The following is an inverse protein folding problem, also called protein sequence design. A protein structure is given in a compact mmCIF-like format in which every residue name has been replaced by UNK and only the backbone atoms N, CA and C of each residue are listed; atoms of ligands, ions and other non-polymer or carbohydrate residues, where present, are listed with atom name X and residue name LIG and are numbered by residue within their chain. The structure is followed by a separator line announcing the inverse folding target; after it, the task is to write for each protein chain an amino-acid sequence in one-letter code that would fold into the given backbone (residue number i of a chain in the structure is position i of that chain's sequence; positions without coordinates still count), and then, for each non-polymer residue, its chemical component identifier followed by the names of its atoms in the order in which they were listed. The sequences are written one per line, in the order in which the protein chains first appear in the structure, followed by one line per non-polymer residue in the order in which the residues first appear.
data_IF_369003639788
#
_entry.id   IF_369003639788
#
_cell.length_a   1.000
_cell.length_b   1.000
_cell.length_c   1.000
_cell.angle_alpha   90.00
_cell.angle_beta   90.00
_cell.angle_gamma   90.00
#
_symmetry.space_group_name_H-M   'P 1'
#
loop_
_entity.id
_entity.type
_entity.pdbx_description
1 polymer ?
#
# COMPACT_ATOMS: atom_id res chain seq x y z
N UNK A 1 -21.03 13.80 -3.77
CA UNK A 1 -19.82 13.48 -4.30
C UNK A 1 -19.68 14.74 -4.93
N UNK A 2 -18.22 15.37 -4.46
CA UNK A 2 -17.64 16.28 -4.92
C UNK A 2 -16.55 16.37 -5.95
N UNK A 3 -15.98 17.21 -6.76
CA UNK A 3 -14.54 17.33 -7.72
C UNK A 3 -14.02 18.33 -7.11
N UNK A 4 -12.74 17.78 -6.43
CA UNK A 4 -11.69 18.95 -6.46
C UNK A 4 -10.99 18.73 -7.43
N UNK A 5 -10.42 19.71 -8.21
CA UNK A 5 -8.56 19.84 -9.15
C UNK A 5 -9.44 18.71 -10.12
N UNK A 6 -10.20 17.74 -10.64
CA UNK A 6 -9.86 16.73 -11.70
C UNK A 6 -10.52 15.42 -10.84
N UNK A 7 -10.01 15.51 -8.91
CA UNK A 7 -10.33 14.31 -8.37
C UNK A 7 -11.87 14.55 -8.35
N UNK A 8 -12.65 13.40 -7.86
CA UNK A 8 -13.65 12.66 -7.27
C UNK A 8 -13.26 12.84 -5.86
N UNK A 9 -14.11 13.30 -4.88
CA UNK A 9 -13.87 12.90 -3.93
C UNK A 9 -15.02 12.28 -3.24
N UNK A 10 -14.43 11.27 -2.26
CA UNK A 10 -15.10 10.59 -1.24
C UNK A 10 -15.24 10.77 0.00
N UNK A 11 -15.68 11.23 0.66
CA UNK A 11 -15.05 11.98 2.36
C UNK A 11 -15.93 10.98 3.30
N UNK A 12 -15.80 10.96 4.61
CA UNK A 12 -16.51 10.14 5.43
C UNK A 12 -15.94 10.38 7.02
N UNK A 13 -16.26 10.73 7.65
CA UNK A 13 -15.96 10.87 9.26
C UNK A 13 -16.89 9.57 10.19
N UNK A 14 -16.37 8.84 11.06
CA UNK A 14 -16.38 7.41 11.83
C UNK A 14 -16.79 8.40 13.33
N UNK A 15 -16.04 9.56 13.65
CA UNK A 15 -16.38 9.68 14.58
C UNK A 15 -15.86 11.61 15.30
N UNK A 16 -16.58 11.80 16.53
CA UNK A 16 -16.43 13.44 16.39
C UNK A 16 -14.98 13.69 17.13
N UNK A 17 -14.48 12.75 17.67
CA UNK A 17 -12.60 12.69 17.91
C UNK A 17 -11.64 13.11 17.54
N UNK A 18 -11.19 14.42 17.12
CA UNK A 18 -10.19 14.96 16.10
C UNK A 18 -9.13 14.30 16.40
N UNK A 19 -8.63 13.96 17.50
CA UNK A 19 -7.52 12.66 18.45
C UNK A 19 -7.54 12.13 17.20
N UNK A 20 -8.43 11.17 16.93
CA UNK A 20 -8.47 9.71 16.02
C UNK A 20 -7.20 10.20 14.60
N UNK A 21 -7.16 8.70 14.35
CA UNK A 21 -6.73 9.09 12.65
C UNK A 21 -7.45 9.80 11.61
N UNK A 22 -6.77 10.81 10.50
CA UNK A 22 -7.14 10.69 9.69
C UNK A 22 -6.68 10.31 8.60
N UNK A 23 -7.01 9.27 7.44
CA UNK A 23 -6.39 9.09 6.22
C UNK A 23 -7.27 10.02 5.17
N UNK A 24 -6.09 10.24 3.95
CA UNK A 24 -6.18 9.82 2.84
C UNK A 24 -5.56 9.06 2.14
N UNK A 25 -6.35 8.55 0.93
CA UNK A 25 -5.64 7.77 -0.14
C UNK A 25 -6.12 7.91 -1.60
N UNK A 26 -4.86 8.34 -2.20
CA UNK A 26 -5.35 8.68 -3.35
C UNK A 26 -5.02 7.64 -4.21
N UNK A 27 -6.66 7.37 -4.90
CA UNK A 27 -6.77 6.35 -5.59
C UNK A 27 -6.43 6.75 -7.84
N UNK A 28 -5.40 6.96 -7.66
CA UNK A 28 -4.79 7.77 -9.06
C UNK A 28 -4.17 7.02 -9.95
N UNK A 29 -4.39 7.41 -10.69
CA UNK A 29 -3.18 6.87 -12.20
C UNK A 29 -1.75 7.81 -12.24
N UNK A 30 -0.90 6.98 -12.33
CA UNK A 30 0.50 7.38 -12.70
C UNK A 30 0.62 7.59 -14.20
N UNK A 31 1.13 8.62 -14.63
CA UNK A 31 0.93 9.11 -16.48
C UNK A 31 2.49 8.57 -16.33
N UNK A 32 2.68 7.60 -17.77
CA UNK A 32 3.92 6.74 -18.01
C UNK A 32 3.75 7.07 -19.63
N UNK A 33 4.79 7.71 -19.93
CA UNK A 33 6.01 8.56 -19.17
C UNK A 33 5.97 9.65 -18.82
N UNK A 34 5.26 10.42 -18.11
CA UNK A 34 5.74 12.12 -17.69
C UNK A 34 5.86 12.06 -16.12
N UNK A 35 6.83 12.36 -15.73
CA UNK A 35 7.50 12.43 -14.15
C UNK A 35 6.53 13.71 -13.78
N UNK A 36 6.64 14.44 -14.58
CA UNK A 36 6.58 15.96 -14.33
C UNK A 36 4.67 16.02 -14.38
N UNK A 37 3.85 15.29 -15.04
CA UNK A 37 2.48 15.51 -14.44
C UNK A 37 2.15 14.34 -13.14
N UNK A 38 3.23 13.46 -13.19
CA UNK A 38 2.95 12.80 -11.98
C UNK A 38 3.07 13.66 -10.62
N UNK A 39 4.18 14.37 -10.96
CA UNK A 39 4.77 15.21 -9.19
C UNK A 39 3.45 16.26 -9.69
N UNK A 40 2.80 16.86 -10.42
CA UNK A 40 1.74 17.86 -10.42
C UNK A 40 0.64 17.24 -9.78
N UNK A 41 0.22 15.42 -10.32
CA UNK A 41 -0.88 15.40 -9.55
C UNK A 41 -0.50 15.30 -7.61
N UNK A 42 0.38 14.76 -7.58
CA UNK A 42 0.60 14.46 -5.97
C UNK A 42 0.85 15.57 -5.02
N UNK A 43 1.25 16.99 -5.78
CA UNK A 43 1.38 17.99 -4.92
C UNK A 43 -0.31 18.67 -4.66
N UNK A 44 -1.24 18.35 -6.15
CA UNK A 44 -2.70 18.85 -5.70
C UNK A 44 -3.05 17.78 -4.84
N UNK A 45 -3.22 16.78 -4.74
CA UNK A 45 -3.33 15.30 -4.12
C UNK A 45 -3.14 15.82 -3.00
N UNK A 46 -2.07 15.95 -2.31
CA UNK A 46 -1.21 16.29 -0.71
C UNK A 46 -1.91 17.65 -0.58
N UNK A 47 -2.39 18.67 -0.98
CA UNK A 47 -2.91 20.06 -1.18
C UNK A 47 -4.35 19.79 -0.59
N UNK A 48 -5.13 18.78 -1.07
CA UNK A 48 -6.29 18.23 -0.86
C UNK A 48 -6.61 17.86 0.43
N UNK A 49 -5.40 17.14 0.79
CA UNK A 49 -5.45 15.94 1.88
C UNK A 49 -4.74 17.00 3.38
N UNK A 50 -4.76 18.07 2.79
CA UNK A 50 -3.71 19.08 4.10
C UNK A 50 -5.44 20.00 4.58
N UNK A 51 -6.04 20.84 2.84
CA UNK A 51 -6.89 21.74 3.49
C UNK A 51 -8.50 20.45 3.84
N UNK A 52 -8.14 19.23 4.05
CA UNK A 52 -9.18 18.08 4.45
C UNK A 52 -8.85 17.92 5.73
N UNK A 53 -7.74 18.67 6.29
CA UNK A 53 -7.14 17.98 8.10
C UNK A 53 -6.77 16.62 7.94
N UNK A 54 -6.58 15.79 6.83
CA UNK A 54 -5.74 14.43 6.68
C UNK A 54 -4.30 14.57 7.47
N UNK A 55 -4.04 13.58 8.58
CA UNK A 55 -2.94 13.17 9.40
C UNK A 55 -1.98 12.62 8.48
N UNK A 56 -2.27 11.51 7.87
CA UNK A 56 -1.72 11.10 6.90
C UNK A 56 -1.93 10.49 5.62
N UNK A 57 -1.76 11.48 4.46
CA UNK A 57 -1.66 10.77 2.87
C UNK A 57 -0.98 9.49 2.55
N UNK A 58 -1.61 8.63 2.09
CA UNK A 58 -0.83 7.61 1.25
C UNK A 58 -1.39 7.16 -0.32
N UNK A 59 -0.22 7.28 -1.08
CA UNK A 59 -0.10 7.40 -2.21
C UNK A 59 0.41 5.51 -3.10
N UNK A 60 -0.29 5.61 -4.44
CA UNK A 60 -0.06 4.12 -4.54
C UNK A 60 1.36 3.82 -4.93
N UNK A 61 1.99 2.56 -5.55
CA UNK A 61 2.90 2.12 -5.86
C UNK A 61 3.44 2.96 -7.25
N UNK A 62 5.01 3.25 -6.94
CA UNK A 62 5.31 4.11 -8.47
C UNK A 62 4.84 5.18 -8.66
N UNK A 63 4.22 5.73 -8.20
CA UNK A 63 3.31 6.83 -8.01
C UNK A 63 3.94 8.25 -9.09
N UNK A 64 5.40 8.49 -8.61
CA UNK A 64 6.12 9.61 -9.40
C UNK A 64 6.58 8.53 -11.00
N UNK A 65 7.16 7.62 -11.03
CA UNK A 65 7.74 6.97 -12.25
C UNK A 65 6.34 6.24 -12.88
N UNK A 66 5.14 5.48 -12.07
CA UNK A 66 4.47 4.36 -12.65
C UNK A 66 5.16 3.39 -12.83
N UNK A 67 4.72 2.32 -13.45
CA UNK A 67 4.99 1.12 -13.41
C UNK A 67 5.63 0.77 -14.43
N UNK A 68 6.47 -0.43 -14.70
CA UNK A 68 7.84 -1.08 -15.56
C UNK A 68 6.54 -1.34 -16.93
N UNK A 69 7.50 -1.27 -18.05
CA UNK A 69 7.09 -2.32 -19.50
C UNK A 69 7.82 -3.21 -19.87
N UNK A 70 7.30 -4.09 -21.08
CA UNK A 70 8.26 -5.24 -21.87
C UNK A 70 9.46 -4.33 -22.31
N UNK A 71 8.75 -2.82 -22.95
CA UNK A 71 10.01 -2.96 -23.89
C UNK A 71 11.74 -2.04 -23.21
N UNK A 72 12.20 -3.77 -23.00
CA UNK A 72 13.71 -3.30 -21.93
C UNK A 72 13.86 -2.05 -21.89
N UNK A 73 14.70 -1.69 -22.99
CA UNK A 73 15.33 -0.54 -23.42
C UNK A 73 15.16 0.71 -23.01
N UNK A 74 13.93 1.08 -23.41
CA UNK A 74 13.01 2.09 -23.23
C UNK A 74 12.63 2.38 -21.72
N UNK A 75 11.77 1.55 -21.17
CA UNK A 75 11.80 1.17 -19.57
C UNK A 75 12.68 1.96 -19.31
N UNK A 76 14.12 0.71 -19.14
CA UNK A 76 15.30 0.94 -18.43
C UNK A 76 16.01 2.90 -18.53
N UNK A 77 15.49 2.89 -19.61
CA UNK A 77 16.22 4.97 -20.01
C UNK A 77 15.46 5.31 -19.04
N UNK A 78 13.55 5.42 -19.36
CA UNK A 78 13.32 6.35 -18.69
C UNK A 78 13.12 6.32 -16.98
N UNK A 79 13.52 5.12 -16.20
CA UNK A 79 13.24 4.46 -15.08
C UNK A 79 15.02 4.91 -14.87
N UNK A 80 15.79 5.10 -15.15
CA UNK A 80 16.67 5.72 -15.01
C UNK A 80 16.93 7.17 -14.33
N UNK A 81 16.09 8.28 -14.98
CA UNK A 81 15.63 9.52 -14.48
C UNK A 81 14.60 9.36 -13.56
N UNK A 82 13.76 8.33 -13.43
CA UNK A 82 12.59 8.57 -12.39
C UNK A 82 13.14 8.53 -10.72
N UNK A 83 13.89 7.78 -10.93
CA UNK A 83 14.81 7.57 -9.01
C UNK A 83 14.40 8.24 -8.50
N UNK A 84 14.10 8.37 -7.20
CA UNK A 84 13.40 9.16 -6.60
C UNK A 84 14.70 10.25 -5.70
N UNK A 85 15.87 9.48 -6.16
CA UNK A 85 17.26 10.47 -5.73
C UNK A 85 17.07 11.82 -6.56
N UNK A 86 16.76 11.43 -8.14
CA UNK A 86 16.91 12.85 -9.42
C UNK A 86 15.98 13.74 -8.84
N UNK A 87 14.87 13.46 -8.15
CA UNK A 87 14.09 14.39 -7.51
C UNK A 87 13.40 14.75 -6.62
N UNK A 88 14.92 14.64 -5.48
CA UNK A 88 15.33 15.08 -3.98
C UNK A 88 14.71 16.37 -3.81
N UNK A 89 15.71 17.51 -4.54
CA UNK A 89 14.72 18.93 -4.31
C UNK A 89 13.20 18.84 -4.82
N UNK A 90 12.66 18.17 -5.51
CA UNK A 90 11.26 18.52 -5.63
C UNK A 90 10.18 18.35 -4.28
N UNK A 91 10.75 17.17 -3.76
CA UNK A 91 10.37 16.32 -2.66
C UNK A 91 10.44 17.55 -1.64
N UNK A 92 11.89 18.17 -1.22
CA UNK A 92 11.93 18.97 -0.19
C UNK A 92 12.15 20.61 -0.68
N UNK A 93 11.58 21.14 -1.75
CA UNK A 93 11.13 22.16 -2.12
C UNK A 93 9.42 22.58 -1.95
N UNK A 94 9.21 21.14 -1.99
CA UNK A 94 7.38 21.52 -2.86
C UNK A 94 6.49 20.82 -2.04
N UNK A 95 6.96 19.78 -1.74
CA UNK A 95 6.56 18.38 -1.18
C UNK A 95 6.45 18.88 0.23
N UNK A 96 7.57 18.26 0.98
CA UNK A 96 7.69 18.73 2.30
C UNK A 96 7.14 20.03 3.15
N UNK A 97 6.93 21.11 2.36
CA UNK A 97 6.50 22.55 2.92
C UNK A 97 5.46 22.29 3.09
N UNK A 98 4.67 21.48 2.29
CA UNK A 98 2.76 21.08 2.36
C UNK A 98 2.64 20.66 3.89
N UNK A 99 3.44 19.93 4.33
CA UNK A 99 3.54 19.04 5.35
C UNK A 99 3.34 19.93 6.76
N UNK A 100 2.92 19.11 8.09
CA UNK A 100 2.32 20.17 9.23
C UNK A 100 1.35 20.70 9.22
N UNK A 101 0.86 20.98 10.39
CA UNK A 101 -0.17 21.26 11.05
C UNK A 101 -0.91 19.68 11.12
N UNK A 102 -2.45 19.40 10.71
CA UNK A 102 -2.82 18.25 10.97
C UNK A 102 -1.79 17.05 9.60
N UNK A 103 -1.72 17.59 8.83
CA UNK A 103 -0.82 16.27 7.66
C UNK A 103 0.61 16.36 8.18
N UNK A 104 0.72 15.32 8.85
CA UNK A 104 2.04 14.96 9.59
C UNK A 104 2.84 14.26 8.44
N UNK A 105 2.27 13.43 7.72
CA UNK A 105 3.31 12.47 6.62
C UNK A 105 2.60 12.28 5.23
N UNK A 106 3.34 12.10 4.30
CA UNK A 106 2.92 11.65 2.85
C UNK A 106 3.74 10.40 2.82
N UNK A 107 2.70 9.15 2.82
CA UNK A 107 3.42 7.88 1.96
C UNK A 107 3.42 7.78 0.59
N UNK A 108 4.65 8.03 0.37
CA UNK A 108 4.91 7.73 -0.84
C UNK A 108 5.68 6.26 -1.88
N UNK A 109 5.34 5.82 -2.87
CA UNK A 109 6.34 4.71 -3.37
C UNK A 109 6.71 4.91 -4.81
N UNK A 110 8.26 4.84 -4.88
CA UNK A 110 9.02 4.90 -6.23
C UNK A 110 10.59 4.14 -5.96
N UNK A 111 10.89 4.10 -7.19
CA UNK A 111 12.40 3.38 -7.31
C UNK A 111 13.62 4.32 -6.86
N UNK A 112 14.27 3.67 -5.88
CA UNK A 112 15.64 4.01 -6.09
C UNK A 112 16.41 3.57 -6.46
N UNK A 113 17.52 3.92 -6.65
CA UNK A 113 19.18 3.54 -7.45
C UNK A 113 19.21 2.31 -6.51
N UNK A 114 19.56 0.89 -6.69
CA UNK A 114 20.44 0.03 -6.45
C UNK A 114 21.62 -0.40 -6.88
N UNK A 115 22.63 -1.39 -5.75
CA UNK A 115 24.00 -1.27 -6.12
C UNK A 115 24.24 -1.85 -7.35
N UNK A 116 23.83 -2.51 -7.98
CA UNK A 116 23.61 -3.14 -9.07
C UNK A 116 23.38 -2.25 -9.51
N UNK A 117 24.52 -2.02 -11.24
CA UNK A 117 23.98 -0.85 -12.60
C UNK A 117 22.92 -0.97 -12.92
N UNK A 118 21.64 -0.53 -13.41
CA UNK A 118 20.76 -0.73 -14.04
C UNK A 118 19.73 -1.63 -13.31
N UNK A 119 19.94 -1.31 -11.96
CA UNK A 119 18.82 -2.53 -10.55
C UNK A 119 18.45 -1.18 -10.10
N UNK A 120 17.27 -1.27 -9.08
CA UNK A 120 16.04 -0.43 -8.71
C UNK A 120 15.73 -1.47 -7.51
N UNK A 121 15.82 -0.27 -6.80
CA UNK A 121 14.77 -1.29 -5.55
C UNK A 121 13.30 -0.26 -5.43
N UNK A 122 12.38 -1.14 -4.87
CA UNK A 122 10.62 -0.30 -5.27
C UNK A 122 10.68 -0.35 -3.76
N UNK A 123 10.88 0.96 -3.36
CA UNK A 123 10.99 1.32 -2.22
C UNK A 123 9.58 2.41 -2.10
N UNK A 124 9.27 2.11 -0.58
CA UNK A 124 7.79 3.27 0.30
C UNK A 124 8.95 4.22 1.16
N UNK A 125 8.57 5.19 1.20
CA UNK A 125 8.98 6.16 1.69
C UNK A 125 8.21 6.63 3.22
N UNK A 126 8.16 7.02 3.84
CA UNK A 126 7.71 7.50 4.78
C UNK A 126 7.96 9.40 5.03
N UNK A 127 7.38 10.37 4.42
CA UNK A 127 7.97 12.01 4.13
C UNK A 127 7.46 12.68 5.43
N UNK A 128 8.08 13.10 6.19
CA UNK A 128 7.69 13.62 7.50
C UNK A 128 8.22 15.41 6.86
N UNK A 129 7.59 16.70 7.58
CA UNK A 129 8.27 17.70 7.12
C UNK A 129 9.70 17.82 7.13
N UNK A 130 10.01 17.22 8.11
CA UNK A 130 11.72 17.96 8.65
C UNK A 130 12.45 16.01 8.43
N UNK A 131 12.02 15.21 7.96
CA UNK A 131 12.65 13.57 7.75
C UNK A 131 13.88 13.74 7.11
N UNK A 132 14.57 13.29 6.93
CA UNK A 132 15.68 12.49 5.54
C UNK A 132 14.42 11.07 5.26
N UNK A 133 13.65 11.26 4.08
CA UNK A 133 13.22 10.70 4.31
C UNK A 133 13.37 9.10 3.35
N UNK A 134 14.86 9.64 2.86
CA UNK A 134 15.45 8.32 2.36
C UNK A 134 16.30 7.58 3.35
N UNK A 135 16.68 7.85 4.32
CA UNK A 135 17.09 7.21 5.38
C UNK A 135 16.28 5.65 6.50
N UNK A 136 17.00 4.89 5.86
CA UNK A 136 16.66 3.87 6.69
C UNK A 136 15.31 3.49 7.16
N UNK A 137 15.67 4.11 8.52
CA UNK A 137 14.38 4.37 9.29
C UNK A 137 13.31 5.09 8.70
N UNK A 138 13.04 5.75 7.83
CA UNK A 138 11.71 5.96 6.93
C UNK A 138 11.67 5.09 6.05
N UNK A 139 12.05 3.99 5.46
CA UNK A 139 12.00 3.75 4.55
C UNK A 139 11.53 2.24 4.20
N UNK A 140 10.92 1.29 2.96
CA UNK A 140 10.33 0.36 3.40
C UNK A 140 10.78 -0.27 1.54
N UNK A 141 11.77 -1.18 1.46
CA UNK A 141 11.62 -1.96 0.58
C UNK A 141 11.28 -3.32 0.27
N UNK A 142 10.38 -3.31 -0.75
CA UNK A 142 9.50 -4.96 -1.23
C UNK A 142 10.41 -5.54 -1.67
N UNK A 143 10.13 -6.90 -0.06
CA UNK A 143 10.58 -8.24 -0.43
C UNK A 143 10.17 -9.31 -1.33
N UNK A 144 9.18 -9.47 -1.52
CA UNK A 144 8.43 -10.19 -2.61
C UNK A 144 8.35 -9.74 -3.71
N UNK A 145 8.92 -9.85 -4.86
CA UNK A 145 8.74 -8.94 -6.41
C UNK A 145 7.98 -10.37 -7.26
N UNK A 146 7.26 -9.49 -8.04
CA UNK A 146 6.08 -10.08 -9.32
C UNK A 146 6.70 -10.24 -10.42
N UNK A 147 6.30 -10.97 -11.19
CA UNK A 147 6.71 -11.23 -12.62
C UNK A 147 7.89 -10.38 -13.43
N UNK A 148 7.11 -9.08 -14.01
CA UNK A 148 8.24 -8.12 -14.50
C UNK A 148 9.40 -7.64 -13.65
N UNK A 149 8.79 -7.24 -12.59
CA UNK A 149 9.73 -6.39 -11.90
C UNK A 149 11.31 -7.35 -11.51
N UNK A 150 11.32 -8.51 -11.55
CA UNK A 150 12.14 -8.90 -11.30
C UNK A 150 13.44 -9.11 -12.28
N UNK A 151 12.64 -8.44 -13.26
CA UNK A 151 13.68 -7.86 -14.50
C UNK A 151 14.51 -6.86 -13.96
N UNK A 152 13.69 -5.71 -13.21
CA UNK A 152 14.35 -4.60 -12.80
C UNK A 152 14.85 -4.77 -11.66
N UNK A 153 13.98 -4.33 -10.70
CA UNK A 153 14.44 -4.52 -8.93
C UNK A 153 15.09 -5.65 -8.68
N UNK A 154 15.65 -5.58 -7.53
CA UNK A 154 16.34 -6.40 -6.26
C UNK A 154 15.39 -6.16 -5.38
N UNK A 155 15.22 -7.46 -4.46
CA UNK A 155 14.56 -7.88 -3.27
C UNK A 155 15.25 -7.00 -2.58
N UNK A 156 13.85 -6.19 -1.09
CA UNK A 156 14.74 -5.49 -0.17
C UNK A 156 15.04 -6.30 0.94
N UNK A 157 15.67 -5.67 1.92
CA UNK A 157 15.93 -6.67 3.03
C UNK A 157 15.23 -7.08 4.03
N UNK A 158 15.36 -8.09 5.23
CA UNK A 158 14.43 -8.92 5.90
C UNK A 158 13.98 -7.81 6.72
N UNK A 159 14.49 -6.79 6.52
CA UNK A 159 14.08 -5.60 7.94
C UNK A 159 12.45 -5.35 7.53
N UNK A 160 12.04 -4.97 8.45
CA UNK A 160 10.78 -4.35 8.21
C UNK A 160 10.26 -3.06 8.72
N UNK A 161 9.71 -2.10 7.74
CA UNK A 161 9.23 -0.34 8.41
C UNK A 161 8.58 -0.63 9.65
N UNK A 162 8.50 -0.21 10.66
CA UNK A 162 7.33 0.18 11.75
C UNK A 162 7.33 1.58 12.52
N UNK A 163 6.63 2.10 11.79
CA UNK A 163 6.49 3.72 12.20
C UNK A 163 5.61 4.12 13.44
N UNK A 164 6.01 5.06 14.49
CA UNK A 164 5.40 5.15 15.52
C UNK A 164 4.85 6.33 15.41
N UNK A 165 3.32 6.64 15.61
CA UNK A 165 2.41 7.84 14.86
C UNK A 165 2.01 8.49 16.69
N UNK A 166 1.45 9.12 16.57
CA UNK A 166 0.57 9.54 17.96
C UNK A 166 -0.53 8.56 17.77
N UNK A 167 -1.31 8.22 16.45
CA UNK A 167 -2.22 7.13 16.41
C UNK A 167 -2.18 5.56 16.39
N UNK A 168 -1.06 5.21 16.62
CA UNK A 168 -0.82 3.91 16.91
C UNK A 168 0.59 3.48 16.10
N UNK A 169 0.79 2.29 15.62
CA UNK A 169 2.16 1.77 14.94
C UNK A 169 1.17 1.38 13.59
N UNK A 170 2.00 1.53 12.81
CA UNK A 170 2.33 1.42 11.29
C UNK A 170 2.91 0.50 10.74
N UNK A 171 3.12 -0.48 10.35
CA UNK A 171 3.34 -1.35 9.36
C UNK A 171 3.31 -1.30 7.71
N UNK A 172 4.43 -1.63 7.07
CA UNK A 172 4.28 -0.66 5.75
C UNK A 172 4.74 -2.50 5.10
N UNK A 173 3.60 -2.70 3.67
CA UNK A 173 3.83 -3.76 2.53
C UNK A 173 3.62 -3.20 0.76
N UNK A 174 4.41 -4.11 0.26
CA UNK A 174 4.20 -2.90 -1.04
C UNK A 174 3.81 -4.24 -1.92
N UNK A 175 2.55 -3.98 -2.84
CA UNK A 175 1.66 -4.55 -3.68
C UNK A 175 1.87 -6.40 -3.79
N UNK A 176 2.17 -6.97 -4.36
CA UNK A 176 2.82 -8.66 -4.11
C UNK A 176 2.91 -8.87 -2.54
N UNK A 177 3.56 -8.13 -1.61
CA UNK A 177 3.98 -8.43 -0.43
C UNK A 177 2.63 -9.13 0.42
N UNK A 178 1.36 -8.20 0.09
CA UNK A 178 0.48 -8.48 1.00
C UNK A 178 0.03 -9.92 0.85
N UNK A 179 0.17 -10.74 -0.37
CA UNK A 179 -0.03 -12.18 -0.23
C UNK A 179 0.60 -13.02 0.33
N UNK A 180 1.71 -12.86 1.36
CA UNK A 180 2.31 -13.43 1.95
C UNK A 180 1.34 -13.62 3.48
N UNK A 181 1.12 -14.12 3.85
CA UNK A 181 0.16 -13.92 5.06
C UNK A 181 1.62 -14.24 6.33
N UNK A 182 2.80 -15.05 5.70
CA UNK A 182 3.64 -14.77 6.86
C UNK A 182 4.02 -13.25 7.55
N UNK A 183 4.52 -12.68 6.19
CA UNK A 183 4.89 -11.14 6.49
C UNK A 183 3.62 -10.32 7.42
N UNK A 184 2.38 -10.54 6.80
CA UNK A 184 1.47 -9.85 7.86
C UNK A 184 1.63 -10.13 9.13
N UNK A 185 1.71 -11.50 9.24
CA UNK A 185 1.82 -12.58 11.21
C UNK A 185 3.06 -11.78 11.59
N UNK A 186 3.95 -11.32 10.99
CA UNK A 186 5.42 -10.76 11.03
C UNK A 186 5.00 -9.31 11.95
N UNK A 187 4.00 -8.59 11.04
CA UNK A 187 3.78 -7.24 11.38
C UNK A 187 2.99 -7.00 12.92
N UNK A 188 1.63 -8.13 12.46
CA UNK A 188 0.61 -7.99 13.85
C UNK A 188 1.05 -8.94 14.84
N UNK A 189 1.75 -10.05 15.05
CA UNK A 189 2.17 -10.86 15.99
C UNK A 189 3.42 -10.81 16.89
N UNK A 190 4.22 -10.13 15.69
CA UNK A 190 6.41 -10.11 16.19
C UNK A 190 6.07 -8.67 16.68
N UNK A 191 5.50 -7.44 15.66
CA UNK A 191 6.01 -6.40 15.61
C UNK A 191 4.92 -5.29 16.23
N UNK A 192 3.74 -6.07 16.67
CA UNK A 192 2.30 -5.48 17.18
C UNK A 192 1.96 -4.12 16.72
N UNK A 193 1.72 -4.20 15.07
CA UNK A 193 1.28 -2.70 14.59
C UNK A 193 0.00 -3.14 14.95
N UNK A 194 -0.51 -2.01 14.76
CA UNK A 194 -1.86 -1.46 14.85
C UNK A 194 -2.40 -1.82 13.51
N UNK A 195 -1.79 -1.07 12.37
CA UNK A 195 -2.45 -0.69 10.88
C UNK A 195 -1.49 -1.52 9.98
N UNK A 196 -1.49 -2.00 9.05
CA UNK A 196 -0.88 -2.37 7.92
C UNK A 196 -1.15 -1.85 7.16
N UNK A 197 -0.13 -0.52 6.34
CA UNK A 197 -0.46 0.48 5.17
C UNK A 197 0.40 -0.18 4.08
N UNK A 198 -0.63 -0.63 2.86
CA UNK A 198 -0.26 -1.18 1.72
C UNK A 198 -0.81 -0.80 0.64
N UNK A 199 0.26 -0.40 -0.01
CA UNK A 199 0.42 0.36 -1.19
C UNK A 199 1.19 -0.55 -2.44
N UNK A 200 -0.20 -0.30 -3.83
CA UNK A 200 0.04 -1.05 -4.99
C UNK A 200 -0.18 -0.32 -5.96
N UNK A 201 0.38 -0.89 -7.09
CA UNK A 201 -0.58 -0.75 -8.75
C UNK A 201 -0.46 -2.30 -9.20
N UNK A 202 -1.60 -2.96 -8.23
CA UNK A 202 -2.25 -3.88 -8.67
C UNK A 202 -2.81 -4.07 -9.73
N UNK A 203 -2.80 -5.38 -10.67
CA UNK A 203 -3.20 -4.85 -11.58
C UNK A 203 -4.90 -5.50 -11.34
N UNK A 204 -5.57 -5.15 -12.84
CA UNK A 204 -6.89 -5.32 -13.04
C UNK A 204 -7.27 -6.74 -13.84
N UNK A 205 -7.01 -7.36 -14.60
CA UNK A 205 -6.77 -8.11 -15.52
C UNK A 205 -5.87 -9.12 -14.97
N UNK A 206 -6.36 -10.54 -15.24
CA UNK A 206 -5.72 -11.84 -15.20
C UNK A 206 -6.04 -13.00 -15.43
N UNK A 207 -6.30 -13.76 -16.48
CA UNK A 207 -7.11 -14.90 -16.44
C UNK A 207 -6.36 -16.08 -15.31
N UNK A 208 -7.67 -16.90 -15.23
CA UNK A 208 -7.45 -18.41 -15.16
C UNK A 208 -8.49 -18.98 -15.19
N UNK A 209 -8.05 -20.41 -15.94
CA UNK A 209 -8.97 -21.14 -16.69
C UNK A 209 -7.98 -22.73 -16.07
N UNK A 210 -9.26 -23.15 -15.65
CA UNK A 210 -8.97 -24.39 -15.33
C UNK A 210 -10.55 -25.65 -16.48
N UNK A 211 -10.05 -26.27 -17.30
CA UNK A 211 -10.63 -26.75 -18.44
C UNK A 211 -10.96 -27.74 -18.21
N UNK A 212 -10.08 -28.54 -17.14
CA UNK A 212 -11.10 -29.72 -16.68
C UNK A 212 -12.57 -29.35 -16.08
N UNK A 213 -12.43 -28.43 -15.42
CA UNK A 213 -13.54 -28.33 -14.58
C UNK A 213 -14.61 -26.91 -15.12
N UNK A 214 -14.25 -26.56 -16.55
CA UNK A 214 -14.91 -25.90 -17.44
C UNK A 214 -15.10 -24.24 -16.51
N UNK A 215 -14.42 -23.84 -15.81
CA UNK A 215 -14.50 -23.07 -15.34
C UNK A 215 -13.21 -21.86 -15.17
N UNK A 216 -13.36 -20.42 -15.42
CA UNK A 216 -12.48 -19.79 -16.36
C UNK A 216 -13.10 -18.47 -15.54
N UNK A 217 -11.93 -17.56 -15.32
CA UNK A 217 -12.33 -16.04 -14.92
C UNK A 217 -11.18 -15.07 -15.39
N UNK A 218 -11.62 -13.96 -16.01
CA UNK A 218 -10.63 -12.91 -16.80
C UNK A 218 -10.28 -11.75 -15.59
N UNK A 219 -10.78 -12.19 -14.49
CA UNK A 219 -10.53 -10.93 -13.60
C UNK A 219 -9.87 -11.36 -12.21
N UNK A 220 -8.95 -12.09 -12.43
CA UNK A 220 -8.61 -12.91 -11.18
C UNK A 220 -7.20 -12.11 -10.26
N UNK A 221 -6.84 -11.19 -10.49
CA UNK A 221 -6.26 -9.98 -10.05
C UNK A 221 -7.02 -9.12 -9.11
N UNK A 222 -8.16 -8.81 -9.84
CA UNK A 222 -8.86 -7.82 -9.25
C UNK A 222 -9.61 -8.63 -7.72
N UNK A 223 -10.06 -9.62 -8.09
CA UNK A 223 -11.16 -10.62 -7.34
C UNK A 223 -10.29 -11.12 -5.85
N UNK A 224 -8.97 -11.00 -6.33
CA UNK A 224 -8.17 -11.32 -5.60
C UNK A 224 -7.73 -10.25 -4.40
N UNK A 225 -7.64 -8.89 -4.89
CA UNK A 225 -8.08 -7.97 -4.14
C UNK A 225 -9.07 -8.08 -3.32
N UNK A 226 -10.30 -8.06 -3.51
CA UNK A 226 -11.20 -8.13 -2.73
C UNK A 226 -11.26 -8.93 -1.88
N UNK A 227 -10.66 -10.44 -1.75
CA UNK A 227 -10.20 -11.34 -1.30
C UNK A 227 -9.61 -11.07 -0.08
N UNK A 228 -8.14 -10.68 -0.09
CA UNK A 228 -6.85 -10.34 0.32
C UNK A 228 -7.42 -9.23 1.52
N UNK A 229 -7.66 -8.46 0.90
CA UNK A 229 -7.62 -6.91 1.78
C UNK A 229 -8.73 -7.03 2.98
N UNK A 230 -9.95 -7.92 3.10
CA UNK A 230 -10.98 -8.10 4.44
C UNK A 230 -10.43 -9.08 4.65
N UNK A 231 -10.01 -10.33 4.45
CA UNK A 231 -9.45 -11.62 4.90
C UNK A 231 -7.76 -11.35 5.64
N UNK A 232 -7.33 -10.54 5.18
CA UNK A 232 -6.10 -10.19 5.93
C UNK A 232 -5.94 -9.81 7.40
N UNK A 233 -6.74 -8.66 6.95
CA UNK A 233 -7.37 -7.58 8.65
C UNK A 233 -7.77 -8.49 9.65
N UNK A 234 -9.10 -9.09 9.00
CA UNK A 234 -9.76 -10.16 9.87
C UNK A 234 -8.68 -11.58 10.74
N UNK A 235 -8.26 -12.04 9.89
CA UNK A 235 -7.03 -12.73 10.31
C UNK A 235 -5.98 -12.65 10.70
N UNK A 236 -5.45 -11.55 11.02
CA UNK A 236 -4.45 -10.48 11.59
C UNK A 236 -4.63 -9.83 12.48
N UNK A 237 -6.32 -9.11 12.92
CA UNK A 237 -6.53 -8.71 13.94
C UNK A 237 -5.76 -7.64 14.01
N UNK A 238 -5.61 -6.29 12.60
CA UNK A 238 -5.09 -5.55 12.16
C UNK A 238 -6.37 -4.95 11.41
N UNK A 239 -5.47 -2.98 11.35
CA UNK A 239 -6.40 -2.18 10.26
C UNK A 239 -5.45 -2.24 8.97
N UNK A 240 -6.01 -2.56 7.62
CA UNK A 240 -5.37 -2.69 6.34
C UNK A 240 -5.98 -1.14 6.08
N UNK A 241 -4.71 -0.16 5.34
CA UNK A 241 -5.38 1.00 4.82
C UNK A 241 -4.49 0.87 3.28
N UNK A 242 -4.96 0.39 2.49
CA UNK A 242 -5.00 0.18 1.09
C UNK A 242 -5.06 1.25 -0.26
N UNK A 243 -3.83 1.60 -0.56
CA UNK A 243 -3.99 2.64 -1.36
C UNK A 243 -3.52 1.78 -2.97
N UNK A 244 -4.41 2.16 -3.76
CA UNK A 244 -3.87 1.12 -5.14
C UNK A 244 -3.90 2.53 -6.22
N UNK A 245 -3.06 2.07 -7.56
CA UNK A 245 -3.36 2.99 -8.38
C UNK A 245 -4.60 2.39 -9.36
N UNK A 246 -4.87 3.25 -10.41
CA UNK A 246 -6.23 3.05 -11.19
C UNK A 246 -6.23 3.41 -12.72
N UNK A 247 -7.22 2.51 -13.33
CA UNK A 247 -7.17 3.16 -15.06
C UNK A 247 -6.35 2.48 -15.56
N UNK A 248 -5.77 2.67 -16.65
CA UNK A 248 -4.97 1.70 -17.64
C UNK A 248 -3.59 2.18 -17.40
N UNK A 249 -2.58 1.90 -18.03
CA UNK A 249 -1.05 1.82 -17.75
C UNK A 249 -0.82 2.80 -19.28
N UNK A 250 0.08 3.84 -19.09
CA UNK A 250 0.27 4.72 -20.49
C UNK A 250 0.91 3.96 -21.70
N UNK A 251 1.40 2.87 -21.24
CA UNK A 251 2.46 2.47 -22.57
C UNK A 251 1.28 1.79 -23.00
N UNK A 252 1.47 0.44 -21.74
CA UNK A 252 0.64 -0.74 -22.50
C UNK A 252 -0.62 -1.01 -22.34
N UNK A 253 -1.24 0.06 -21.57
CA UNK A 253 -3.03 0.13 -21.37
C UNK A 253 -3.13 -0.87 -20.50
N UNK A 254 -2.50 -1.60 -20.15
CA UNK A 254 -3.11 -2.42 -19.00
C UNK A 254 -4.29 -1.88 -17.62
N UNK A 255 -4.84 -2.54 -17.25
CA UNK A 255 -5.91 -1.88 -16.20
C UNK A 255 -5.37 -2.16 -14.91
N UNK A 256 -5.26 -1.11 -13.74
CA UNK A 256 -5.06 -1.38 -12.90
C UNK A 256 -6.61 -1.58 -12.08
N UNK A 257 -6.71 -1.85 -10.84
CA UNK A 257 -7.78 -2.45 -10.01
C UNK A 257 -8.67 -0.98 -9.22
N UNK A 258 -7.55 -0.46 -8.92
CA UNK A 258 -8.39 1.11 -8.25
C UNK A 258 -8.67 0.32 -6.58
N UNK A 259 -9.96 0.48 -6.15
CA UNK A 259 -10.28 -0.24 -5.29
C UNK A 259 -9.68 0.17 -3.92
N UNK A 260 -8.58 1.48 -3.68
CA UNK A 260 -8.12 2.13 -2.71
C UNK A 260 -9.38 1.88 -1.28
N UNK A 261 -8.49 1.35 -0.41
CA UNK A 261 -9.93 1.11 1.27
C UNK A 261 -9.14 1.24 2.47
N UNK A 262 -10.38 0.94 3.44
CA UNK A 262 -10.02 0.95 4.74
C UNK A 262 -10.48 0.06 5.24
N UNK A 263 -10.24 -1.03 5.67
CA UNK A 263 -10.84 -2.30 6.24
C UNK A 263 -10.30 -2.58 8.01
N UNK A 264 -11.31 -2.52 8.75
CA UNK A 264 -11.26 -2.45 10.09
C UNK A 264 -10.56 -4.17 10.73
N UNK A 265 -10.16 -4.15 11.92
CA UNK A 265 -9.87 -5.04 12.25
C UNK A 265 -10.66 -6.96 12.08
N UNK A 266 -11.36 -6.26 12.34
CA UNK A 266 -12.79 -7.23 11.93
C UNK A 266 -13.03 -7.73 10.28
N UNK A 267 -12.63 -6.96 9.49
CA UNK A 267 -12.43 -7.23 7.78
C UNK A 267 -13.42 -6.51 7.14
N UNK A 268 -14.64 -5.46 7.86
CA UNK A 268 -15.15 -4.90 7.75
C UNK A 268 -14.68 -3.50 6.65
N UNK A 269 -15.28 -3.31 5.50
CA UNK A 269 -14.63 -2.51 4.62
C UNK A 269 -15.65 -1.27 5.12
N UNK A 270 -14.94 0.17 5.94
CA UNK A 270 -15.15 1.68 6.30
C UNK A 270 -15.50 2.19 5.01
N UNK A 271 -14.55 2.03 3.77
CA UNK A 271 -14.74 2.71 2.65
C UNK A 271 -14.00 2.19 1.33
N UNK A 272 -14.09 1.80 0.12
CA UNK A 272 -13.66 1.80 -0.77
C UNK A 272 -13.92 2.31 -2.32
N UNK A 273 -12.28 3.06 -2.90
CA UNK A 273 -12.43 4.03 -3.75
C UNK A 273 -12.98 3.32 -5.44
N UNK A 274 -13.32 3.99 -5.94
CA UNK A 274 -13.52 3.54 -7.77
C UNK A 274 -12.62 2.60 -8.12
N UNK A 275 -13.27 1.80 -8.71
CA UNK A 275 -12.45 0.88 -9.47
C UNK A 275 -11.87 1.30 -11.18
N UNK A 276 -12.42 2.53 -11.24
CA UNK A 276 -12.74 3.54 -12.79
C UNK A 276 -12.38 4.63 -12.72
N UNK A 277 -12.28 5.49 -12.02
CA UNK A 277 -11.82 6.88 -11.63
C UNK A 277 -10.85 7.03 -11.00
N UNK A 278 -10.44 8.01 -11.14
CA UNK A 278 -9.08 8.51 -10.05
C UNK A 278 -10.40 9.35 -8.93
N UNK A 279 -9.73 9.19 -8.00
CA UNK A 279 -10.52 9.67 -6.77
C UNK A 279 -9.82 9.58 -5.52
N UNK A 280 -9.80 10.86 -4.53
CA UNK A 280 -9.05 10.92 -3.45
C UNK A 280 -9.92 10.55 -2.07
N UNK A 281 -9.84 9.55 -1.71
CA UNK A 281 -11.00 9.13 -0.25
C UNK A 281 -10.33 9.82 1.52
N UNK A 282 -10.88 10.23 1.34
CA UNK A 282 -10.91 10.85 2.92
C UNK A 282 -11.77 10.15 4.05
N UNK A 283 -10.91 10.14 4.82
CA UNK A 283 -11.85 9.51 6.09
C UNK A 283 -10.80 9.60 7.37
N UNK A 284 -12.26 10.33 8.05
CA UNK A 284 -11.50 10.81 9.03
C UNK A 284 -11.92 10.58 10.98
N UNK A 285 -11.07 10.71 11.69
CA UNK A 285 -11.07 10.20 12.61
C UNK A 285 -11.60 8.83 13.21
N UNK A 286 -10.78 7.71 12.61
CA UNK A 286 -10.78 6.46 13.04
C UNK A 286 -9.88 5.71 14.15
N UNK A 287 -10.57 5.69 14.96
CA UNK A 287 -10.20 5.37 16.14
C UNK A 287 -9.54 3.73 15.97
N UNK A 288 -8.26 3.95 16.14
CA UNK A 288 -7.54 2.79 15.49
C UNK A 288 -7.26 1.32 16.78
N UNK A 289 -7.39 2.10 17.70
CA UNK A 289 -7.00 1.60 18.87
C UNK A 289 -8.09 0.98 19.44
N UNK A 290 -9.24 1.65 19.61
CA UNK A 290 -10.19 0.96 20.79
C UNK A 290 -10.85 -0.20 19.81
N UNK A 291 -10.89 0.11 18.34
CA UNK A 291 -11.53 -1.16 17.86
C UNK A 291 -10.89 -1.96 17.28
N UNK A 292 -9.75 -2.13 17.64
CA UNK A 292 -8.54 -3.33 17.31
C UNK A 292 -8.56 -3.69 19.45
N UNK A 293 -8.65 -3.04 20.08
CA UNK A 293 -8.86 -3.77 21.37
C UNK A 293 -10.30 -4.47 21.43
N UNK A 294 -11.48 -3.85 20.95
CA UNK A 294 -12.81 -4.67 21.08
C UNK A 294 -12.78 -6.03 20.21
N UNK A 295 -11.80 -6.02 19.31
CA UNK A 295 -12.08 -7.64 18.50
C UNK A 295 -11.19 -8.34 19.13
N UNK A 296 -10.34 -7.82 20.19
CA UNK A 296 -9.13 -8.45 21.33
C UNK A 296 -10.22 -9.20 22.19
N UNK A 297 -10.63 -8.10 22.86
CA UNK A 297 -11.83 -8.63 23.46
C UNK A 297 -12.72 -9.55 23.37
N UNK A 298 -13.23 -10.09 22.53
CA UNK A 298 -13.66 -11.41 21.80
C UNK A 298 -12.91 -12.56 21.57
N UNK A 299 -11.87 -12.24 20.97
CA UNK A 299 -10.86 -13.09 20.26
C UNK A 299 -9.98 -12.84 20.43
N UNK A 300 -8.57 -13.20 21.05
CA UNK A 300 -7.20 -12.40 20.81
C UNK A 300 -6.03 -13.47 20.27
N UNK A 301 -6.47 -13.17 19.00
CA UNK A 301 -5.91 -13.88 18.11
C UNK A 301 -3.93 -14.08 18.40
N UNK A 302 -3.50 -12.67 19.07
CA UNK A 302 -1.86 -12.90 19.18
C UNK A 302 -1.47 -13.79 20.15
N UNK A 303 -2.62 -13.46 21.41
CA UNK A 303 -2.04 -13.99 22.80
C UNK A 303 -2.17 -15.77 22.55
N UNK A 304 -3.38 -16.04 21.64
CA UNK A 304 -3.78 -17.37 21.41
C UNK A 304 -2.36 -17.74 20.58
N UNK A 305 -1.98 -17.36 19.70
CA UNK A 305 -0.95 -17.82 18.39
C UNK A 305 0.91 -18.13 19.30
N UNK A 306 0.88 -16.54 20.36
CA UNK A 306 2.05 -17.06 21.22
C UNK A 306 2.25 -18.04 22.07
N UNK A 307 1.14 -17.97 22.50
CA UNK A 307 0.73 -19.41 23.51
C UNK A 307 0.86 -20.41 23.31
N UNK A 308 -0.02 -20.75 22.48
CA UNK A 308 -0.41 -21.99 21.87
C UNK A 308 0.31 -23.04 20.78
N UNK A 309 0.35 -21.87 19.68
CA UNK A 309 1.16 -22.31 18.63
C UNK A 309 2.86 -22.41 18.88
N UNK A 310 2.87 -23.96 18.61
CA UNK A 310 4.30 -24.40 18.31
C UNK A 310 4.78 -25.24 16.77
N UNK A 311 5.72 -24.87 16.16
CA UNK A 311 6.23 -25.70 15.04
C UNK A 311 6.13 -26.82 15.66
N UNK A 312 5.90 -27.81 14.33
CA UNK A 312 6.31 -29.54 14.65
C UNK A 312 7.76 -29.39 14.67
N UNK A 313 8.27 -29.45 15.91
CA UNK A 313 9.77 -29.69 15.15
C UNK A 313 9.68 -31.03 15.84
N UNK A 314 10.62 -31.90 14.87
CA UNK A 314 10.61 -33.30 15.10
C UNK A 314 9.59 -33.98 15.07
N UNK A 315 8.24 -33.51 15.29
CA UNK A 315 6.96 -34.29 15.38
C UNK A 315 7.29 -34.99 13.75
N UNK A 316 6.36 -36.09 14.22
CA UNK A 316 5.79 -37.40 12.87
C UNK A 316 4.69 -36.87 12.20
N UNK A 317 4.50 -36.64 10.81
CA UNK A 317 3.60 -36.54 9.49
C UNK A 317 3.01 -37.95 9.52
N UNK A 318 1.93 -38.07 9.39
CA UNK A 318 0.86 -39.36 9.11
C UNK A 318 0.37 -39.16 7.79
N UNK A 319 0.30 -39.92 6.75
CA UNK A 319 0.03 -39.65 5.54
C UNK A 319 -1.13 -41.28 5.91
N UNK A 320 -2.57 -41.07 5.72
CA UNK A 320 -3.42 -42.05 5.97
C UNK A 320 -4.31 -42.11 4.50
N UNK A 321 -4.26 -43.28 3.64
CA UNK A 321 -5.26 -43.22 2.66
C UNK A 321 -6.51 -43.03 3.09
N UNK A 322 -7.60 -43.04 2.98
CA UNK A 322 -8.95 -42.95 2.90
C UNK A 322 -9.21 -44.46 1.57
N UNK A 323 -9.66 -45.20 2.75
CA UNK A 323 -9.95 -46.49 1.24
C UNK A 323 -11.15 -46.64 1.15
#
# INVERSE_FOLDING_TARGET
METVDEFLIAERSYSDDESNLSVGLANIRAEVPDIEANKDKILRAASVFKERGVNIGVFPEFCLSGYFWAEHEDCLAYMRDAVAENHADWIESELQPLLGGDLEAIVLNNLTAAKEKDRFLNRTFAVGRDSDYLADEHTYDKVFLPGIEKDYTESGRDDRLVVQTRHGRLGFTTCYDYLFSELLREYSMVEEVDAIVQIASWRAAGGRDYPGMNLRTDHYYGDLWDYVMPASSATNQVWTIACNAVGGHGVTGDPFWGGSGIWAPSGICLIQASRVSEELVVVHNVDIEGAQDSEKDDFDYAFDFKQIYRPLEGGSTFTRALS
#
